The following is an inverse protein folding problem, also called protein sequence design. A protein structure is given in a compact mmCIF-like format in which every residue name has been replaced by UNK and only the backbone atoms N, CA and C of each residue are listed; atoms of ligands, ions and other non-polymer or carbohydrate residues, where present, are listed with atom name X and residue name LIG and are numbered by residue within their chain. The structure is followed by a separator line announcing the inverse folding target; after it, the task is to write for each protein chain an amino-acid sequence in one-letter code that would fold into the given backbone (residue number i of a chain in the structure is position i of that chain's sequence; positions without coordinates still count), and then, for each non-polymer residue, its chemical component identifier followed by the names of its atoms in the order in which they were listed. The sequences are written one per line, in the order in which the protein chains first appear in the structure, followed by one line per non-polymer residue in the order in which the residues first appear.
data_IF_878819147521
#
_entry.id   IF_878819147521
#
_cell.length_a   1.000
_cell.length_b   1.000
_cell.length_c   1.000
_cell.angle_alpha   90.00
_cell.angle_beta   90.00
_cell.angle_gamma   90.00
#
_symmetry.space_group_name_H-M   'P 1'
#
loop_
_entity.id
_entity.type
_entity.pdbx_description
1 polymer ?
#
# COMPACT_ATOMS: atom_id res chain seq x y z
N UNK A 1 0.80 -7.29 -15.80
CA UNK A 1 1.28 -6.69 -14.18
C UNK A 1 1.36 -7.94 -13.48
N UNK A 2 2.85 -7.35 -12.69
CA UNK A 2 3.62 -8.63 -11.20
C UNK A 2 2.54 -8.54 -10.34
N UNK A 3 3.05 -9.47 -9.46
CA UNK A 3 2.07 -9.83 -8.65
C UNK A 3 2.31 -8.95 -7.27
N UNK A 4 3.59 -7.93 -7.32
CA UNK A 4 3.46 -6.78 -6.51
C UNK A 4 3.29 -5.48 -6.82
N UNK A 5 3.05 -5.27 -8.37
CA UNK A 5 2.17 -4.63 -8.39
C UNK A 5 0.82 -4.27 -8.37
N UNK A 6 0.32 -5.77 -8.71
CA UNK A 6 -1.37 -5.62 -8.26
C UNK A 6 -1.70 -5.17 -7.30
N UNK A 7 -0.88 -6.75 -6.02
CA UNK A 7 -1.29 -6.03 -4.65
C UNK A 7 -1.32 -5.20 -3.86
N UNK A 8 0.09 -3.95 -4.80
CA UNK A 8 0.27 -2.54 -4.41
C UNK A 8 -1.26 -1.84 -4.83
N UNK A 9 -1.68 -2.33 -6.04
CA UNK A 9 -2.61 -1.30 -6.50
C UNK A 9 -4.24 -1.78 -5.56
N UNK A 10 -4.20 -3.41 -5.13
CA UNK A 10 -5.29 -3.49 -4.06
C UNK A 10 -5.17 -2.69 -2.65
N UNK A 11 -4.24 -2.47 -2.70
CA UNK A 11 -3.89 -2.26 -1.36
C UNK A 11 -4.67 -0.13 -0.73
N UNK A 12 -3.93 0.10 -2.16
CA UNK A 12 -4.25 1.88 -2.68
C UNK A 12 -5.78 1.70 -2.50
N UNK A 13 -6.32 1.08 -3.34
CA UNK A 13 -8.22 0.95 -3.31
C UNK A 13 -8.52 0.33 -2.29
N UNK A 14 -7.98 -0.10 -0.97
CA UNK A 14 -8.18 -0.54 0.25
C UNK A 14 -8.51 0.54 0.96
N UNK A 15 -7.38 1.42 0.76
CA UNK A 15 -7.18 2.74 1.69
C UNK A 15 -8.25 3.75 1.02
N UNK A 16 -8.44 3.72 -0.05
CA UNK A 16 -9.47 4.71 -0.77
C UNK A 16 -10.68 4.46 -0.13
N UNK A 17 -10.85 3.05 -0.05
CA UNK A 17 -12.39 3.07 0.12
C UNK A 17 -12.43 2.80 1.71
N UNK A 18 -11.60 2.25 2.56
CA UNK A 18 -12.08 2.46 3.91
C UNK A 18 -11.63 3.63 4.86
N UNK A 19 -10.37 4.18 4.54
CA UNK A 19 -9.89 5.26 4.93
C UNK A 19 -9.92 6.89 4.25
N UNK A 20 -10.41 6.90 3.32
CA UNK A 20 -10.63 8.14 1.75
C UNK A 20 -9.23 8.61 0.77
N UNK A 21 -8.17 7.89 1.19
CA UNK A 21 -7.20 8.27 0.98
C UNK A 21 -7.27 7.68 -0.58
N UNK A 22 -7.86 8.33 -1.81
CA UNK A 22 -8.10 8.37 -3.00
C UNK A 22 -7.37 8.85 -4.04
N UNK A 23 -6.12 8.74 -3.86
CA UNK A 23 -5.00 9.44 -4.74
C UNK A 23 -5.35 9.24 -6.17
N UNK A 24 -4.37 10.14 -6.69
CA UNK A 24 -4.75 10.47 -8.54
C UNK A 24 -4.26 9.03 -8.97
N UNK A 25 -4.78 9.06 -10.35
CA UNK A 25 -4.03 7.60 -11.17
C UNK A 25 -2.97 7.44 -11.57
N UNK A 26 -2.48 8.91 -11.84
CA UNK A 26 -0.94 8.67 -11.91
C UNK A 26 -0.29 8.86 -10.50
N UNK A 27 0.24 8.88 -9.50
CA UNK A 27 -0.10 8.32 -8.06
C UNK A 27 0.17 6.77 -7.95
N UNK A 28 -1.14 6.23 -8.50
CA UNK A 28 -1.59 5.36 -8.61
C UNK A 28 -0.38 4.12 -9.32
N UNK A 29 -0.23 4.72 -10.28
CA UNK A 29 0.60 4.20 -11.08
C UNK A 29 1.99 4.07 -10.91
N UNK A 30 2.32 4.77 -10.21
CA UNK A 30 4.07 5.55 -9.84
C UNK A 30 4.50 4.73 -8.71
N UNK A 31 3.31 4.49 -7.68
CA UNK A 31 3.63 4.08 -6.99
C UNK A 31 3.35 2.41 -6.43
N UNK A 32 2.25 1.84 -7.59
CA UNK A 32 2.42 0.65 -7.54
C UNK A 32 3.66 -0.12 -8.82
N UNK A 33 4.11 0.64 -9.26
CA UNK A 33 5.56 -0.09 -10.48
C UNK A 33 6.71 0.05 -9.88
N UNK A 34 6.88 0.42 -8.41
CA UNK A 34 7.90 0.40 -7.69
C UNK A 34 8.45 -0.94 -7.61
N UNK A 35 9.71 -0.85 -7.81
CA UNK A 35 10.52 -2.65 -7.72
C UNK A 35 10.79 -2.47 -6.29
N UNK A 36 10.55 -1.54 -5.23
CA UNK A 36 10.66 -2.16 -3.79
C UNK A 36 9.88 -0.73 -2.71
N UNK A 37 9.66 -1.34 -2.05
CA UNK A 37 8.98 -0.64 -0.87
C UNK A 37 9.34 -0.90 0.87
N UNK A 38 9.81 0.15 1.65
CA UNK A 38 9.72 -0.40 3.38
C UNK A 38 8.39 0.43 2.99
N UNK A 39 7.41 -0.53 4.54
CA UNK A 39 5.90 0.31 4.75
C UNK A 39 6.18 1.80 4.68
N UNK A 40 7.26 2.08 5.58
CA UNK A 40 7.46 3.78 5.73
C UNK A 40 7.55 4.67 4.47
N UNK A 41 8.20 4.25 3.85
CA UNK A 41 8.21 4.52 2.55
C UNK A 41 7.17 4.95 1.60
N UNK A 42 6.21 3.80 1.65
CA UNK A 42 4.57 3.84 1.01
C UNK A 42 3.83 4.59 1.70
N UNK A 43 4.05 4.42 2.67
CA UNK A 43 2.86 5.02 3.83
C UNK A 43 3.37 6.79 3.36
N UNK A 44 4.42 7.26 3.10
CA UNK A 44 4.91 8.56 2.91
C UNK A 44 4.39 9.07 1.57
N UNK A 45 4.37 8.49 0.89
CA UNK A 45 4.12 7.73 -0.48
C UNK A 45 2.25 8.42 -1.07
N UNK A 46 1.84 7.91 0.01
CA UNK A 46 0.86 7.97 -0.13
C UNK A 46 0.09 8.96 0.43
N UNK A 47 0.86 9.80 1.43
CA UNK A 47 0.12 10.89 2.11
C UNK A 47 0.55 11.52 1.08
N UNK A 48 1.91 11.97 0.67
CA UNK A 48 2.11 13.01 -0.11
C UNK A 48 0.99 12.91 -1.47
N UNK A 49 0.57 11.72 -2.04
CA UNK A 49 0.30 12.22 -3.00
C UNK A 49 -1.71 12.20 -2.56
N UNK A 50 -1.57 11.93 -1.69
CA UNK A 50 -3.07 12.29 -1.12
C UNK A 50 -3.23 14.35 -1.17
N UNK A 51 -1.81 14.69 -1.42
CA UNK A 51 -1.89 16.06 -1.28
C UNK A 51 -1.83 17.06 0.45
N UNK A 52 -1.02 15.77 1.72
CA UNK A 52 -0.74 15.96 2.89
C UNK A 52 0.19 16.06 2.83
N UNK A 53 0.34 16.90 4.10
CA UNK A 53 2.40 17.21 4.36
C UNK A 53 2.57 16.20 5.85
N UNK A 54 3.98 15.36 4.78
CA UNK A 54 3.64 13.94 5.88
C UNK A 54 4.67 14.58 7.61
N UNK A 55 5.09 15.44 7.54
CA UNK A 55 5.48 15.90 8.73
C UNK A 55 4.25 16.33 10.01
N UNK A 56 3.49 16.67 9.51
CA UNK A 56 1.97 16.31 10.57
C UNK A 56 1.39 15.62 10.76
N UNK A 57 1.58 14.42 9.67
CA UNK A 57 0.79 13.37 9.58
C UNK A 57 1.19 12.00 10.01
N UNK A 58 2.03 12.08 10.93
CA UNK A 58 2.89 10.99 11.64
C UNK A 58 1.90 9.82 12.20
N UNK A 59 0.59 10.08 12.64
CA UNK A 59 -0.08 9.55 13.05
C UNK A 59 -0.80 8.76 11.56
N UNK A 60 -0.75 8.96 10.56
CA UNK A 60 -1.26 7.88 9.45
C UNK A 60 -0.02 7.62 8.59
N UNK A 61 1.00 7.79 8.91
CA UNK A 61 2.39 6.77 8.60
C UNK A 61 2.58 5.49 9.09
N UNK A 62 1.97 5.86 10.87
CA UNK A 62 2.24 4.93 11.21
C UNK A 62 1.00 3.74 11.03
N UNK A 63 -0.15 4.40 10.50
CA UNK A 63 -1.27 3.68 10.34
C UNK A 63 -1.24 2.60 8.89
N UNK A 64 -0.86 3.30 8.14
CA UNK A 64 -0.73 3.19 7.00
C UNK A 64 0.67 2.20 6.81
N UNK A 65 1.51 2.30 7.18
CA UNK A 65 2.84 1.38 7.57
C UNK A 65 2.14 0.09 8.12
N UNK A 66 1.47 0.23 9.05
CA UNK A 66 0.64 -1.25 9.76
C UNK A 66 0.30 -2.10 9.01
N UNK A 67 -1.17 -1.49 7.71
CA UNK A 67 -1.83 -1.89 6.93
C UNK A 67 -0.89 -2.39 6.05
N UNK A 68 0.34 -1.67 5.10
CA UNK A 68 0.93 -2.62 4.33
C UNK A 68 1.90 -3.73 5.02
N UNK A 69 2.68 -3.94 6.37
CA UNK A 69 2.81 -5.02 6.85
C UNK A 69 1.64 -5.88 7.42
N UNK A 70 0.50 -5.81 7.56
CA UNK A 70 -1.00 -6.74 8.13
C UNK A 70 -1.11 -7.33 6.47
N UNK A 71 -0.81 -6.53 4.77
CA UNK A 71 -1.28 -7.54 4.20
C UNK A 71 0.47 -8.29 3.46
N UNK A 72 1.15 -7.74 3.48
CA UNK A 72 2.11 -8.29 2.79
C UNK A 72 3.19 -9.36 3.49
N UNK A 73 2.51 -9.21 5.10
CA UNK A 73 3.90 -9.95 6.35
C UNK A 73 5.00 -9.66 6.52
N UNK A 74 4.99 -8.32 5.75
CA UNK A 74 6.85 -8.04 6.09
C UNK A 74 6.93 -6.60 6.02
N UNK A 75 7.95 -6.02 6.64
CA UNK A 75 7.75 -4.63 6.57
C UNK A 75 8.61 -3.76 5.52
N UNK A 76 8.74 -4.65 4.38
CA UNK A 76 9.48 -4.22 3.19
C UNK A 76 9.00 -5.32 2.02
N UNK A 77 9.28 -5.05 1.31
CA UNK A 77 8.82 -5.96 -0.83
C UNK A 77 9.77 -5.35 -1.48
N UNK A 78 10.03 -7.09 -2.12
CA UNK A 78 11.27 -6.78 -3.38
C UNK A 78 10.33 -7.51 -4.42
N UNK A 79 10.45 -6.97 -5.87
CA UNK A 79 9.69 -7.58 -6.98
C UNK A 79 10.29 -9.16 -7.19
N UNK A 80 12.13 -9.17 -7.58
CA UNK A 80 12.54 -10.20 -7.40
C UNK A 80 12.57 -11.19 -6.39
N UNK A 81 11.78 -11.37 -5.22
CA UNK A 81 11.81 -11.80 -4.06
C UNK A 81 10.42 -12.13 -3.72
N UNK A 82 9.11 -11.23 -4.11
CA UNK A 82 7.87 -11.08 -4.15
C UNK A 82 6.91 -12.24 -4.64
N UNK A 83 6.21 -12.85 -3.20
CA UNK A 83 5.54 -14.39 -3.54
C UNK A 83 4.12 -13.81 -2.99
N UNK A 84 3.29 -13.75 -3.99
CA UNK A 84 1.72 -14.16 -3.91
C UNK A 84 1.19 -14.71 -2.62
N UNK A 85 1.36 -14.29 -1.83
CA UNK A 85 0.70 -15.14 -0.69
C UNK A 85 -0.21 -14.67 -0.06
N UNK A 86 -1.24 -13.92 -0.60
CA UNK A 86 -2.27 -12.99 -0.48
C UNK A 86 -3.64 -14.60 -0.41
N UNK A 87 -3.29 -15.28 -1.85
CA UNK A 87 -4.34 -16.04 -1.76
C UNK A 87 -4.59 -17.02 -1.30
N UNK A 88 -3.42 -17.48 -0.38
CA UNK A 88 -3.90 -18.22 0.57
C UNK A 88 -4.65 -18.13 1.43
N UNK A 89 -4.98 -16.95 2.38
CA UNK A 89 -6.21 -17.02 2.76
C UNK A 89 -7.20 -16.46 2.31
N UNK A 90 -8.17 -17.00 2.65
CA UNK A 90 -9.45 -16.91 2.20
C UNK A 90 -10.10 -15.28 2.35
N UNK A 91 -10.03 -14.51 1.77
CA UNK A 91 -10.55 -13.43 2.07
C UNK A 91 -12.53 -13.24 2.37
N UNK A 92 -12.38 -13.38 3.57
CA UNK A 92 -13.83 -13.58 4.37
C UNK A 92 -14.51 -12.02 4.14
N UNK A 93 -15.08 -11.85 3.13
CA UNK A 93 -15.66 -10.52 2.44
C UNK A 93 -17.35 -10.77 3.60
N UNK A 94 -17.50 -10.93 4.43
CA UNK A 94 -19.09 -11.28 4.91
C UNK A 94 -19.13 -9.82 5.90
N UNK A 95 -20.50 -9.26 5.23
CA UNK A 95 -21.12 -8.29 5.85
C UNK A 95 -20.64 -6.87 5.68
#
# INVERSE_FOLDING_TARGET
MPPMERELQYLLADLCVKWGFCIPVDDINRISKMDYYYAEDFAMDVIEAEGMDIQTNTRWIKLISERFIERFGSEEIDISTFTDRVRGKKEDWST
#
